data_IF_293249571145
#
_entry.id   IF_293249571145
#
_cell.length_a   1.000
_cell.length_b   1.000
_cell.length_c   1.000
_cell.angle_alpha   90.00
_cell.angle_beta   90.00
_cell.angle_gamma   90.00
#
_symmetry.space_group_name_H-M   'P 1'
#
loop_
_entity.id
_entity.type
_entity.pdbx_description
1 polymer ?
#
# COMPACT_ATOMS: atom_id res chain seq x y z
N UNK A 1 -15.79 -21.68 -2.36
CA UNK A 1 -16.54 -20.02 -2.32
C UNK A 1 -15.05 -19.17 -2.31
N UNK A 2 -15.24 -18.43 -2.95
CA UNK A 2 -13.53 -17.53 -3.18
C UNK A 2 -13.82 -16.96 -1.92
N UNK A 3 -12.35 -16.45 -1.47
CA UNK A 3 -12.12 -15.47 -0.52
C UNK A 3 -12.33 -14.66 -0.53
N UNK A 4 -13.19 -13.29 -0.02
CA UNK A 4 -13.05 -11.64 -0.25
C UNK A 4 -11.65 -11.28 -0.72
N UNK A 5 -10.59 -11.48 -0.14
CA UNK A 5 -9.35 -10.89 -1.13
C UNK A 5 -8.97 -11.16 -2.15
N UNK A 6 -9.64 -12.53 -2.66
CA UNK A 6 -8.82 -12.76 -4.12
C UNK A 6 -9.46 -12.14 -5.15
N UNK A 7 -11.01 -11.44 -4.94
CA UNK A 7 -11.60 -10.88 -6.06
C UNK A 7 -10.58 -9.07 -5.72
N UNK A 8 -10.48 -8.84 -4.72
CA UNK A 8 -9.59 -7.38 -4.55
C UNK A 8 -8.11 -7.43 -5.18
N UNK A 9 -7.61 -8.31 -5.14
CA UNK A 9 -6.44 -8.82 -5.68
C UNK A 9 -6.36 -8.68 -7.19
N UNK A 10 -7.22 -10.13 -7.60
CA UNK A 10 -7.36 -9.71 -8.77
C UNK A 10 -7.35 -8.49 -9.62
N UNK A 11 -9.12 -7.63 -8.93
CA UNK A 11 -8.97 -6.40 -9.46
C UNK A 11 -7.64 -5.54 -9.04
N UNK A 12 -7.18 -5.15 -8.09
CA UNK A 12 -5.74 -4.42 -8.18
C UNK A 12 -4.68 -5.04 -8.66
N UNK A 13 -4.18 -6.07 -9.03
CA UNK A 13 -3.21 -7.10 -9.52
C UNK A 13 -2.55 -6.09 -10.87
N UNK A 14 -2.82 -5.21 -11.52
CA UNK A 14 -2.32 -4.74 -12.95
C UNK A 14 -1.59 -2.89 -11.13
N UNK A 15 -2.21 -2.84 -10.97
CA UNK A 15 -1.50 -1.85 -9.93
C UNK A 15 -0.48 -1.78 -9.01
N UNK A 16 -1.05 -3.03 -8.25
CA UNK A 16 0.23 -4.02 -7.47
C UNK A 16 1.18 -4.26 -7.95
N UNK A 17 1.29 -4.62 -9.20
CA UNK A 17 2.47 -5.29 -9.97
C UNK A 17 3.31 -4.19 -9.93
N UNK A 18 2.88 -2.58 -10.60
CA UNK A 18 3.22 -1.70 -10.76
C UNK A 18 4.23 -0.88 -9.09
N UNK A 19 3.31 -0.68 -8.25
CA UNK A 19 3.78 -0.57 -6.79
C UNK A 19 4.84 -1.59 -6.82
N UNK A 20 4.58 -2.51 -6.35
CA UNK A 20 5.78 -3.42 -6.39
C UNK A 20 7.10 -3.23 -7.20
N UNK A 21 7.39 -3.08 -8.30
CA UNK A 21 8.07 -2.86 -9.44
C UNK A 21 8.44 -1.12 -8.79
N UNK A 22 8.18 -0.43 -8.92
CA UNK A 22 8.25 1.04 -7.67
C UNK A 22 8.90 1.16 -6.79
N UNK A 23 8.97 0.31 -6.18
CA UNK A 23 9.58 0.01 -4.33
C UNK A 23 10.52 -0.22 -4.74
N UNK A 24 10.83 -1.85 -5.80
CA UNK A 24 12.34 -2.22 -6.02
C UNK A 24 13.09 -1.25 -6.72
N UNK A 25 12.56 -0.33 -7.47
CA UNK A 25 13.26 0.69 -8.04
C UNK A 25 14.20 1.58 -7.58
N UNK A 26 12.57 1.78 -6.02
CA UNK A 26 12.81 2.49 -5.43
C UNK A 26 14.31 2.21 -4.13
N UNK A 27 14.28 0.65 -3.87
CA UNK A 27 15.38 0.16 -3.07
C UNK A 27 16.31 0.74 -3.88
N UNK A 28 16.24 0.32 -5.08
CA UNK A 28 18.02 0.30 -5.91
C UNK A 28 18.58 1.58 -5.85
N UNK A 29 17.86 2.29 -5.93
CA UNK A 29 18.16 4.35 -6.13
C UNK A 29 18.67 4.51 -5.06
N UNK A 30 18.02 3.91 -3.52
CA UNK A 30 18.22 4.13 -2.53
C UNK A 30 19.56 4.05 -2.06
N UNK A 31 19.61 2.43 -2.25
CA UNK A 31 21.23 1.96 -2.45
C UNK A 31 22.26 2.17 -3.07
N UNK A 32 22.15 2.53 -4.35
CA UNK A 32 22.80 4.13 -5.05
C UNK A 32 23.38 4.65 -4.44
N UNK A 33 22.44 5.86 -3.79
CA UNK A 33 22.53 6.73 -3.49
C UNK A 33 23.89 6.64 -1.71
N UNK A 34 23.31 5.50 -0.97
CA UNK A 34 23.91 5.52 0.34
C UNK A 34 25.45 4.66 -0.43
N UNK A 35 25.36 4.54 -1.42
CA UNK A 35 26.97 3.27 -1.69
C UNK A 35 27.84 5.42 -2.51
N UNK A 36 27.13 5.94 -3.32
CA UNK A 36 28.24 6.57 -3.86
C UNK A 36 28.37 7.84 -2.70
N UNK A 37 27.65 7.97 -1.52
CA UNK A 37 27.89 9.22 -0.25
C UNK A 37 28.92 8.26 0.58
N UNK A 38 28.90 6.72 0.38
CA UNK A 38 29.67 5.52 1.42
C UNK A 38 28.76 5.80 3.04
N UNK A 39 27.46 5.82 2.84
CA UNK A 39 26.74 5.49 3.83
C UNK A 39 26.05 4.56 3.97
N UNK A 40 25.90 4.46 5.29
CA UNK A 40 25.18 2.66 5.92
C UNK A 40 23.72 3.12 5.70
N UNK A 41 22.94 2.58 4.93
CA UNK A 41 21.52 2.63 4.85
C UNK A 41 20.89 2.24 6.22
N UNK A 42 21.46 1.25 7.29
CA UNK A 42 21.19 1.05 8.56
C UNK A 42 21.16 2.14 9.13
N UNK A 43 21.90 2.69 9.15
CA UNK A 43 22.53 4.49 10.26
C UNK A 43 21.04 4.88 10.20
N UNK A 44 20.34 5.91 9.43
CA UNK A 44 19.58 6.59 8.38
C UNK A 44 18.63 5.40 7.76
N UNK A 45 17.36 4.55 8.56
CA UNK A 45 16.28 4.31 8.07
C UNK A 45 14.70 5.26 7.40
N UNK A 46 15.42 6.26 8.15
CA UNK A 46 14.14 7.36 7.80
C UNK A 46 14.42 7.62 6.23
N UNK A 47 15.69 8.36 5.89
CA UNK A 47 16.09 8.84 4.72
C UNK A 47 15.71 7.90 3.72
N UNK A 48 16.44 6.58 3.84
CA UNK A 48 16.27 5.22 3.22
C UNK A 48 14.81 5.03 2.84
N UNK A 49 13.88 4.78 3.71
CA UNK A 49 12.33 4.80 3.53
C UNK A 49 11.93 6.17 2.69
N UNK A 50 12.69 7.31 3.09
CA UNK A 50 12.17 8.33 2.44
C UNK A 50 12.22 8.24 0.92
N UNK A 51 13.62 8.34 0.53
CA UNK A 51 14.16 7.94 -0.80
C UNK A 51 13.75 6.62 -1.34
N UNK A 52 13.11 5.66 -1.20
CA UNK A 52 12.01 5.06 -1.48
C UNK A 52 10.96 5.50 -1.98
N UNK A 53 10.39 5.92 -1.37
CA UNK A 53 8.67 6.40 -1.07
C UNK A 53 8.74 7.44 -2.31
N UNK A 54 10.16 8.25 -2.55
CA UNK A 54 9.84 9.58 -3.52
C UNK A 54 10.43 8.83 -4.86
N UNK A 55 10.68 7.93 -4.90
CA UNK A 55 11.09 7.52 -6.15
C UNK A 55 9.96 6.47 -6.95
N UNK A 56 9.09 5.88 -5.49
CA UNK A 56 8.27 5.09 -5.87
C UNK A 56 6.99 6.11 -6.68
N UNK A 57 6.58 7.21 -5.83
CA UNK A 57 6.00 8.29 -6.31
C UNK A 57 6.01 8.78 -7.57
N UNK A 58 7.48 9.16 -7.84
CA UNK A 58 7.82 9.45 -9.42
C UNK A 58 7.70 8.48 -10.55
N UNK A 59 7.85 7.35 -10.30
CA UNK A 59 7.45 6.38 -11.06
C UNK A 59 6.27 6.27 -11.86
N UNK A 60 5.33 6.39 -10.12
CA UNK A 60 3.73 6.03 -10.16
C UNK A 60 2.89 7.18 -10.77
N UNK A 61 3.80 8.24 -10.85
CA UNK A 61 3.10 9.73 -11.29
C UNK A 61 2.12 9.74 -12.58
N UNK A 62 3.24 8.97 -13.61
CA UNK A 62 2.30 9.11 -15.28
C UNK A 62 1.23 8.39 -15.25
N UNK A 63 1.16 7.47 -14.59
CA UNK A 63 -0.46 6.43 -14.20
C UNK A 63 -1.56 7.93 -13.68
N UNK A 64 -0.86 8.09 -13.05
CA UNK A 64 -2.43 9.06 -12.04
C UNK A 64 -2.49 10.23 -13.40
N UNK A 65 -1.50 10.96 -13.82
CA UNK A 65 -1.51 11.84 -14.75
C UNK A 65 -2.10 11.62 -16.41
N UNK A 66 -2.33 10.36 -16.35
CA UNK A 66 -2.94 9.47 -17.69
C UNK A 66 -4.21 9.57 -17.86
N UNK A 67 -4.80 10.58 -18.72
CA UNK A 67 -6.67 10.13 -18.96
C UNK A 67 -6.98 8.78 -19.41
N UNK A 68 -5.75 8.06 -20.01
CA UNK A 68 -6.31 6.58 -20.46
C UNK A 68 -5.19 6.00 -19.79
N UNK A 69 -6.01 5.57 -18.59
CA UNK A 69 -5.64 4.90 -17.77
C UNK A 69 -5.30 3.34 -18.04
N UNK A 70 -4.62 2.81 -18.05
CA UNK A 70 -4.09 1.62 -18.31
C UNK A 70 -4.39 0.45 -17.34
N UNK A 71 -4.85 1.12 -16.24
CA UNK A 71 -5.33 -0.22 -15.08
C UNK A 71 -6.89 -0.20 -15.38
N UNK A 72 -7.88 0.88 -15.47
CA UNK A 72 -9.03 1.29 -15.58
C UNK A 72 -8.73 1.29 -14.26
N UNK A 73 -8.44 1.96 -13.21
CA UNK A 73 -8.57 2.63 -12.04
C UNK A 73 -8.83 3.71 -11.32
N UNK A 74 -8.39 4.87 -12.12
CA UNK A 74 -8.67 6.23 -12.17
C UNK A 74 -7.46 6.73 -10.96
N UNK A 75 -6.62 6.34 -10.82
CA UNK A 75 -5.35 6.27 -9.76
C UNK A 75 -5.24 7.73 -9.45
N UNK A 76 -5.21 8.15 -8.44
CA UNK A 76 -4.94 9.45 -7.17
C UNK A 76 -3.93 9.05 -6.64
N UNK A 77 -2.34 10.15 -7.29
CA UNK A 77 -1.73 10.16 -6.06
C UNK A 77 -1.55 11.12 -4.99
N UNK A 78 -1.65 10.59 -3.66
CA UNK A 78 -1.79 12.23 -2.71
C UNK A 78 -0.51 12.49 -2.15
N UNK A 79 -0.02 13.54 -2.66
CA UNK A 79 0.62 14.36 -1.74
C UNK A 79 0.68 14.31 -0.61
N UNK A 80 2.22 14.05 -0.07
CA UNK A 80 2.02 14.74 1.74
C UNK A 80 1.39 16.29 1.54
N UNK A 81 0.70 16.22 3.02
CA UNK A 81 0.36 17.28 3.61
C UNK A 81 -0.97 18.11 2.13
N UNK A 82 -1.03 17.48 1.09
CA UNK A 82 -2.19 17.77 0.63
C UNK A 82 -3.47 17.72 0.89
N UNK A 83 -3.98 17.07 1.37
CA UNK A 83 -5.22 15.46 1.97
C UNK A 83 -5.82 16.64 2.99
N UNK A 84 -6.92 16.78 2.85
CA UNK A 84 -8.00 16.81 3.13
C UNK A 84 -8.83 16.23 4.26
N UNK A 85 -8.01 15.03 4.48
CA UNK A 85 -7.93 13.92 5.90
C UNK A 85 -7.31 14.36 6.76
N UNK A 86 -6.48 15.58 6.90
CA UNK A 86 -6.17 15.76 8.19
C UNK A 86 -4.93 14.90 8.59
N UNK A 87 -4.32 13.82 7.96
CA UNK A 87 -3.71 13.23 8.16
C UNK A 87 -2.16 13.51 8.35
N UNK A 88 -1.31 12.76 8.86
CA UNK A 88 0.05 13.69 9.13
C UNK A 88 0.59 12.48 8.62
N UNK A 89 1.30 12.74 7.12
CA UNK A 89 1.80 12.05 6.14
C UNK A 89 2.69 11.27 5.96
N UNK A 90 2.90 10.02 6.76
CA UNK A 90 3.80 9.14 6.62
C UNK A 90 3.65 8.17 5.34
N UNK A 91 3.73 8.15 4.29
CA UNK A 91 3.34 6.63 3.42
C UNK A 91 3.16 7.69 2.04
N UNK A 92 2.96 6.01 1.15
CA UNK A 92 2.39 6.46 -0.34
C UNK A 92 0.82 6.43 -0.20
N UNK A 93 0.49 7.07 -0.35
CA UNK A 93 -0.82 6.79 -1.02
C UNK A 93 -1.67 6.70 -2.18
N UNK A 94 -2.46 5.82 -2.44
CA UNK A 94 -2.64 5.68 -3.72
C UNK A 94 -4.61 5.26 -3.31
N UNK A 95 -5.05 6.18 -4.71
CA UNK A 95 -6.70 6.19 -4.70
C UNK A 95 -7.02 5.64 -5.94
N UNK A 96 -8.19 4.95 -5.47
CA UNK A 96 -9.14 4.52 -7.04
C UNK A 96 -10.23 4.79 -6.41
N UNK A 97 -11.38 4.52 -7.54
CA UNK A 97 -12.51 4.92 -7.37
C UNK A 97 -13.11 3.78 -6.05
N UNK A 98 -12.58 3.08 -6.02
CA UNK A 98 -13.06 1.64 -4.96
C UNK A 98 -12.04 1.65 -3.32
N UNK A 99 -10.65 2.43 -3.50
CA UNK A 99 -10.46 1.44 -2.29
C UNK A 99 -9.09 3.01 -2.16
N UNK A 100 -8.96 3.02 -1.20
CA UNK A 100 -7.60 4.15 -0.70
C UNK A 100 -6.53 2.98 0.01
N UNK A 101 -5.50 2.92 -1.02
CA UNK A 101 -3.97 2.37 -0.70
C UNK A 101 -3.44 2.86 0.31
N UNK A 102 -2.76 2.48 1.20
CA UNK A 102 -1.97 3.38 1.88
C UNK A 102 -0.72 2.34 2.01
N UNK A 103 0.47 2.44 1.58
CA UNK A 103 2.20 1.92 1.04
C UNK A 103 2.95 2.15 2.54
N UNK A 104 2.98 1.55 3.45
CA UNK A 104 4.60 1.27 4.65
C UNK A 104 5.17 0.08 4.65
N UNK A 105 6.38 0.95 4.83
CA UNK A 105 7.69 -0.51 5.42
C UNK A 105 6.75 -0.78 7.08
N UNK A 106 7.04 -2.27 6.68
CA UNK A 106 6.76 -3.03 8.05
C UNK A 106 7.75 -4.13 8.04
N UNK A 107 8.64 -4.17 8.91
CA UNK A 107 9.99 -5.13 9.23
C UNK A 107 9.05 -6.42 9.63
N UNK A 108 7.85 -6.09 10.84
CA UNK A 108 7.15 -7.61 11.38
C UNK A 108 6.08 -7.50 10.82
N UNK A 109 5.47 -6.58 9.95
CA UNK A 109 4.33 -7.24 8.91
C UNK A 109 3.13 -6.32 9.67
N UNK A 110 2.90 -5.61 10.54
CA UNK A 110 2.23 -5.29 11.45
C UNK A 110 2.12 -4.07 10.68
N UNK A 111 0.42 -3.46 11.29
CA UNK A 111 -0.19 -2.16 10.59
C UNK A 111 0.33 -1.41 12.04
N UNK A 112 0.48 0.58 11.72
CA UNK A 112 1.35 1.01 12.11
C UNK A 112 -0.01 1.04 13.59
N UNK A 113 0.48 1.52 14.84
CA UNK A 113 -0.49 1.60 15.98
C UNK A 113 -1.66 2.79 15.64
N UNK A 114 -2.61 2.55 16.50
CA UNK A 114 -3.91 3.74 16.24
C UNK A 114 -3.66 4.51 16.61
N UNK A 115 -2.73 5.14 16.81
CA UNK A 115 -2.03 6.65 17.85
C UNK A 115 -2.91 7.94 17.46
N UNK A 116 -2.71 7.99 16.17
CA UNK A 116 -3.45 9.45 15.76
C UNK A 116 -4.63 8.87 15.38
N UNK A 117 -6.10 9.82 15.09
CA UNK A 117 -7.50 9.86 14.96
C UNK A 117 -7.41 9.83 13.52
N UNK A 118 -6.84 10.19 12.78
CA UNK A 118 -6.76 10.15 11.28
C UNK A 118 -6.61 8.48 11.11
N UNK A 119 -5.39 7.48 11.50
CA UNK A 119 -5.33 6.08 11.78
C UNK A 119 -6.31 5.80 12.31
N UNK A 120 -7.03 6.04 13.54
CA UNK A 120 -8.40 5.26 13.52
C UNK A 120 -9.59 5.25 12.73
N UNK A 121 -9.60 6.90 11.90
CA UNK A 121 -10.29 6.60 10.99
C UNK A 121 -10.38 5.45 10.02
N UNK A 122 -8.73 5.82 9.69
CA UNK A 122 -8.30 4.69 8.47
C UNK A 122 -8.71 3.69 8.69
N UNK A 123 -8.35 3.17 9.72
CA UNK A 123 -8.75 1.53 10.14
C UNK A 123 -10.51 1.34 10.83
N UNK A 124 -11.27 2.36 10.83
CA UNK A 124 -12.14 2.09 11.20
C UNK A 124 -13.65 1.91 10.05
N UNK A 125 -13.34 0.44 9.45
CA UNK A 125 -14.48 -0.12 8.37
C UNK A 125 -14.85 -1.46 8.48
N UNK A 126 -16.34 -1.50 8.48
CA UNK A 126 -17.21 -2.81 8.63
C UNK A 126 -16.36 -3.72 7.89
N UNK A 127 -16.56 -5.16 8.41
CA UNK A 127 -15.95 -6.26 7.84
C UNK A 127 -16.73 -6.72 7.05
N UNK A 128 -15.69 -7.00 5.91
CA UNK A 128 -16.55 -7.55 4.77
C UNK A 128 -17.99 -8.69 4.49
N UNK A 129 -17.99 -9.38 5.31
CA UNK A 129 -18.95 -9.97 5.43
C UNK A 129 -20.07 -9.29 5.71
N UNK A 130 -20.37 -8.34 6.29
CA UNK A 130 -21.15 -7.37 6.70
C UNK A 130 -21.54 -6.12 5.51
N UNK A 131 -20.86 -5.69 4.61
CA UNK A 131 -21.17 -5.10 3.57
C UNK A 131 -22.04 -5.92 2.51
N UNK A 132 -21.24 -7.50 2.71
CA UNK A 132 -22.20 -7.91 1.33
C UNK A 132 -23.39 -8.56 1.88
N UNK A 133 -23.40 -8.25 3.33
CA UNK A 133 -25.27 -8.33 3.89
C UNK A 133 -25.72 -7.18 3.71
N UNK A 134 -25.57 -5.60 3.55
CA UNK A 134 -26.09 -4.57 3.31
C UNK A 134 -26.24 -4.42 1.43
N UNK A 135 -24.77 -4.63 1.19
CA UNK A 135 -25.06 -4.77 -0.91
C UNK A 135 -26.59 -5.65 -0.99
N UNK A 136 -26.66 -6.51 0.06
CA UNK A 136 -28.04 -7.60 -0.85
C UNK A 136 -29.10 -6.83 -0.17
N UNK A 137 -29.40 -6.08 0.74
CA UNK A 137 -30.55 -5.61 1.27
C UNK A 137 -30.91 -4.23 0.83
N UNK A 138 -29.78 -3.34 0.22
CA UNK A 138 -29.93 -2.01 0.03
C UNK A 138 -30.25 -1.77 -1.32
N UNK A 139 -29.02 -3.04 -2.17
CA UNK A 139 -29.69 -3.18 -3.85
C UNK A 139 -28.24 -1.84 -4.74
N UNK A 140 -27.59 -0.79 -3.50
CA UNK A 140 -27.03 0.21 -4.32
C UNK A 140 -25.67 0.39 -3.79
N UNK A 141 -24.80 0.08 -3.69
CA UNK A 141 -23.13 0.69 -3.26
C UNK A 141 -23.12 2.10 -2.91
N UNK A 142 -22.53 2.57 -1.50
CA UNK A 142 -22.60 3.75 -1.54
C UNK A 142 -21.07 4.22 -2.51
N UNK A 143 -21.88 5.18 -3.53
CA UNK A 143 -20.32 5.26 -4.24
C UNK A 143 -19.02 6.43 -3.48
N UNK A 144 -19.52 7.12 -2.90
CA UNK A 144 -18.92 7.56 -1.83
C UNK A 144 -17.52 6.52 -0.80
N UNK A 145 -18.06 4.92 -0.54
CA UNK A 145 -17.46 4.89 0.16
C UNK A 145 -16.32 3.53 -0.09
N UNK A 146 -14.94 4.32 0.10
CA UNK A 146 -13.98 3.36 -0.46
C UNK A 146 -13.13 2.71 0.53
N UNK A 147 -12.96 1.49 0.44
CA UNK A 147 -12.54 0.55 1.09
C UNK A 147 -11.08 0.70 1.29
N UNK A 148 -10.55 0.83 2.57
CA UNK A 148 -9.76 1.06 3.02
C UNK A 148 -8.01 -0.07 3.31
N UNK A 149 -7.19 0.07 2.48
CA UNK A 149 -6.36 -1.11 2.35
C UNK A 149 -5.20 -0.58 2.98
N UNK A 150 -4.11 -1.35 3.38
CA UNK A 150 -2.89 -1.19 3.54
C UNK A 150 -2.11 -1.96 3.05
N UNK A 151 -0.74 -1.59 2.07
CA UNK A 151 0.21 -2.19 1.68
C UNK A 151 1.49 -2.43 2.41
N UNK A 152 1.59 -3.41 3.04
CA UNK A 152 2.86 -3.42 3.80
C UNK A 152 3.99 -4.45 3.08
N UNK A 153 4.91 -3.46 3.22
CA UNK A 153 6.58 -4.08 2.66
C UNK A 153 8.19 -3.91 3.66
N UNK A 154 8.56 -4.83 3.00
CA UNK A 154 9.95 -4.95 3.58
C UNK A 154 10.84 -5.44 2.62
N UNK A 155 12.29 -5.34 2.72
CA UNK A 155 13.43 -5.20 1.77
C UNK A 155 14.22 -6.58 2.55
N UNK A 156 14.98 -7.21 2.26
CA UNK A 156 16.05 -7.92 2.07
C UNK A 156 17.35 -6.92 2.68
N UNK A 157 18.04 -6.83 4.06
CA UNK A 157 19.23 -6.02 4.15
C UNK A 157 20.20 -6.71 4.22
N UNK A 158 20.36 -7.99 3.23
CA UNK A 158 21.60 -8.23 3.18
C UNK A 158 22.60 -7.62 2.18
N UNK A 159 23.58 -6.94 2.37
CA UNK A 159 24.73 -6.22 1.92
C UNK A 159 24.92 -6.99 1.03
N UNK A 160 25.20 -6.41 -0.11
CA UNK A 160 26.07 -6.80 -1.84
C UNK A 160 25.16 -7.68 -2.32
N UNK A 161 23.87 -7.41 -1.82
CA UNK A 161 22.89 -8.50 -2.61
C UNK A 161 22.02 -7.52 -3.60
N UNK A 162 21.64 -8.00 -4.22
CA UNK A 162 20.53 -6.79 -5.11
C UNK A 162 19.25 -6.50 -4.03
N UNK A 163 18.73 -5.41 -4.57
CA UNK A 163 17.36 -5.14 -4.04
C UNK A 163 15.84 -6.30 -4.00
N UNK A 164 15.78 -6.70 -2.86
CA UNK A 164 14.63 -7.63 -3.27
C UNK A 164 13.45 -7.17 -1.84
N UNK A 165 12.34 -7.13 -2.02
CA UNK A 165 11.45 -7.40 -1.27
C UNK A 165 10.92 -8.98 -0.83
N UNK A 166 11.45 -8.89 0.92
CA UNK A 166 11.36 -9.94 1.59
C UNK A 166 9.69 -10.37 1.94
N UNK A 167 8.84 -9.20 1.89
CA UNK A 167 7.51 -9.08 2.13
C UNK A 167 6.88 -8.26 0.84
N UNK A 168 5.99 -8.50 0.83
CA UNK A 168 4.89 -7.99 0.23
C UNK A 168 3.11 -7.40 0.87
N UNK A 169 2.43 -7.28 1.24
CA UNK A 169 0.84 -7.68 2.27
C UNK A 169 0.49 -6.81 2.04
N UNK A 170 -0.49 -7.32 1.76
CA UNK A 170 -2.07 -7.17 1.40
C UNK A 170 -3.04 -6.97 2.39
N UNK A 171 -2.95 -5.83 3.11
CA UNK A 171 -4.33 -5.76 4.47
C UNK A 171 -5.33 -5.19 4.47
N UNK A 172 -6.27 -5.70 5.33
CA UNK A 172 -7.74 -4.90 5.32
C UNK A 172 -8.39 -4.72 6.38
N UNK A 173 -7.79 -4.00 7.26
CA UNK A 173 -7.80 -3.20 8.78
C UNK A 173 -9.80 -3.64 8.91
N UNK A 174 -10.16 -3.49 10.28
CA UNK A 174 -11.88 -3.80 10.53
C UNK A 174 -12.01 -2.37 11.78
N UNK A 175 -10.85 -2.07 12.19
CA UNK A 175 -11.16 -1.52 13.62
C UNK A 175 -9.29 -1.53 14.25
N UNK A 176 -9.77 -0.50 15.46
CA UNK A 176 -8.58 -0.93 16.51
C UNK A 176 -9.73 -0.35 18.18
N UNK A 177 -8.10 -1.41 18.89
CA UNK A 177 -8.76 -1.27 20.27
C UNK A 177 -7.59 -0.49 20.81
N UNK A 178 -7.62 0.49 21.60
CA UNK A 178 -6.52 0.65 21.53
C UNK A 178 -5.24 1.39 20.95
N UNK A 179 -4.06 0.72 20.98
CA UNK A 179 -2.80 0.66 19.76
C UNK A 179 -2.78 -0.71 18.82
N UNK A 180 -3.96 -1.79 19.03
CA UNK A 180 -3.96 -3.03 18.64
C UNK A 180 -4.86 -2.36 16.89
N UNK A 181 -4.52 -2.70 15.91
CA UNK A 181 -5.37 -2.67 14.52
C UNK A 181 -6.31 -4.19 14.84
N UNK A 182 -7.26 -4.02 14.49
CA UNK A 182 -8.27 -5.38 14.15
C UNK A 182 -7.88 -5.94 12.74
N UNK A 183 -7.81 -7.25 12.19
CA UNK A 183 -7.20 -7.02 10.78
C UNK A 183 -8.45 -8.03 9.99
N UNK A 184 -9.42 -7.74 9.22
CA UNK A 184 -10.21 -8.40 8.39
C UNK A 184 -9.91 -9.69 8.05
N UNK A 185 -8.84 -9.14 6.50
CA UNK A 185 -8.23 -10.21 6.26
C UNK A 185 -6.55 -9.79 5.85
N UNK A 186 -5.79 -10.26 5.38
CA UNK A 186 -4.43 -10.34 5.22
C UNK A 186 -3.88 -11.24 4.36
N UNK A 187 -3.18 -10.71 3.28
CA UNK A 187 -2.56 -11.74 2.16
C UNK A 187 -1.54 -11.16 1.74
N UNK A 188 -0.55 -12.24 1.43
CA UNK A 188 0.62 -11.78 1.06
C UNK A 188 0.76 -11.86 -0.37
N UNK A 189 1.71 -11.32 -1.79
CA UNK A 189 1.64 -10.94 -2.05
C UNK A 189 2.91 -11.43 -3.50
N UNK A 190 3.53 -11.84 -2.85
CA UNK A 190 5.15 -12.14 -3.02
C UNK A 190 5.07 -13.19 -4.69
N UNK A 191 4.67 -14.23 -4.25
CA UNK A 191 4.10 -15.27 -5.28
C UNK A 191 2.82 -15.01 -5.98
N UNK A 192 1.92 -14.12 -5.52
CA UNK A 192 0.57 -14.04 -6.36
C UNK A 192 0.96 -13.35 -7.57
N UNK A 193 2.27 -12.07 -7.33
CA UNK A 193 2.59 -11.20 -8.40
C UNK A 193 3.80 -11.74 -8.95
N UNK A 194 4.47 -12.18 -8.81
CA UNK A 194 5.28 -12.73 -9.55
C UNK A 194 4.50 -13.16 -10.95
N UNK A 195 5.36 -12.67 -12.19
CA UNK A 195 4.84 -12.83 -13.69
C UNK A 195 4.57 -14.41 -13.43
N UNK A 196 3.54 -14.60 -14.50
CA UNK A 196 3.55 -15.85 -15.08
C UNK A 196 4.46 -15.41 -16.72
N UNK A 197 5.33 -15.81 -16.53
CA UNK A 197 5.99 -15.79 -17.52
C UNK A 197 5.69 -16.77 -18.32
N UNK A 198 4.53 -16.48 -19.61
CA UNK A 198 4.16 -17.09 -20.60
C UNK A 198 5.51 -17.09 -21.76
#
# INVERSE_FOLDING_TARGET
MEHPSDAVVARLRPLLVEVRDALLRGLAVSRAIHADHDWQPSADRHLDHQLVRREAMERLRPYAEHVDDPFGTQLELLEPGNDNLGLPMSGLILRTPTEVLRVWHSDDGELPAAETQGLRDFYAQSPTAQLRLQLALDGVPDPQRRDHLALLWADSRAPGRDPELVRLDLVRPRGSSGRRVDVDWHVGLLDRLRSRAA
#
